data_IF_146959227844
#
_entry.id   IF_146959227844
#
_cell.length_a   1.000
_cell.length_b   1.000
_cell.length_c   1.000
_cell.angle_alpha   90.00
_cell.angle_beta   90.00
_cell.angle_gamma   90.00
#
_symmetry.space_group_name_H-M   'P 1'
#
loop_
_entity.id
_entity.type
_entity.pdbx_description
1 polymer ?
#
# COMPACT_ATOMS: atom_id res chain seq x y z
N UNK A 1 -16.62 -20.73 9.22
CA UNK A 1 -16.59 -20.00 8.36
C UNK A 1 -15.46 -19.55 8.37
N UNK A 2 -14.26 -20.54 7.91
CA UNK A 2 -12.80 -19.10 7.68
C UNK A 2 -12.41 -19.47 6.25
N UNK A 3 -12.87 -19.24 5.46
CA UNK A 3 -12.87 -18.94 3.89
C UNK A 3 -12.87 -17.90 3.56
N UNK A 4 -12.27 -16.60 4.46
CA UNK A 4 -12.14 -15.46 3.72
C UNK A 4 -10.93 -14.97 2.97
N UNK A 5 -10.92 -15.76 1.65
CA UNK A 5 -10.34 -15.35 0.23
C UNK A 5 -10.71 -13.62 0.28
N UNK A 6 -9.94 -13.11 1.10
CA UNK A 6 -9.46 -11.42 1.18
C UNK A 6 -8.21 -11.30 1.43
N UNK A 7 -7.33 -10.66 0.92
CA UNK A 7 -7.47 -8.94 0.24
C UNK A 7 -6.43 -9.03 -0.88
N UNK A 8 -6.31 -8.17 -2.15
CA UNK A 8 -5.34 -7.62 -2.30
C UNK A 8 -4.81 -6.82 -0.84
N UNK A 9 -3.41 -7.31 -0.54
CA UNK A 9 -3.48 -6.99 0.67
C UNK A 9 -3.83 -4.95 0.44
N UNK A 10 -4.65 -4.46 1.99
CA UNK A 10 -4.65 -3.07 2.24
C UNK A 10 -3.51 -2.01 1.57
N UNK A 11 -2.08 -2.54 1.29
CA UNK A 11 -0.90 -1.97 0.98
C UNK A 11 -1.19 -2.03 -0.47
N UNK A 12 -1.11 -3.17 -1.49
CA UNK A 12 -1.87 -3.04 -3.09
C UNK A 12 -2.25 -1.96 -3.30
N UNK A 13 -3.71 -2.13 -2.51
CA UNK A 13 -4.74 -0.99 -2.85
C UNK A 13 -4.13 0.14 -2.44
N UNK A 14 -3.77 0.63 -1.57
CA UNK A 14 -2.77 1.64 -1.20
C UNK A 14 -1.95 2.34 -2.38
N UNK A 15 -1.08 1.43 -3.03
CA UNK A 15 -0.25 1.66 -3.89
C UNK A 15 -0.97 2.54 -5.20
N UNK A 16 -2.21 1.31 -5.71
CA UNK A 16 -3.32 1.74 -6.95
C UNK A 16 -3.83 2.72 -6.65
N UNK A 17 -4.20 3.38 -5.60
CA UNK A 17 -4.54 4.86 -5.16
C UNK A 17 -3.56 5.88 -5.25
N UNK A 18 -2.28 5.48 -4.35
CA UNK A 18 -1.41 6.80 -4.72
C UNK A 18 -0.88 7.13 -6.05
N UNK A 19 -0.99 5.66 -6.82
CA UNK A 19 -0.33 5.78 -8.45
C UNK A 19 -1.60 6.73 -9.38
N UNK A 20 -2.77 6.64 -8.87
CA UNK A 20 -3.80 7.25 -8.59
C UNK A 20 -3.83 8.72 -8.74
N UNK A 21 -3.07 9.27 -8.14
CA UNK A 21 -3.12 10.55 -7.48
C UNK A 21 -3.77 10.72 -6.45
N UNK A 22 -4.78 9.69 -5.61
CA UNK A 22 -5.50 9.78 -4.73
C UNK A 22 -5.21 10.50 -3.66
N UNK A 23 -6.02 11.45 -2.73
CA UNK A 23 -5.49 12.12 -1.33
C UNK A 23 -5.09 11.25 -0.37
N UNK A 24 -4.46 11.55 0.64
CA UNK A 24 -4.13 10.73 1.80
C UNK A 24 -5.57 10.07 2.72
N UNK A 25 -6.66 11.63 2.69
CA UNK A 25 -8.05 11.12 3.51
C UNK A 25 -8.63 10.10 2.55
N UNK A 26 -8.58 9.99 1.51
CA UNK A 26 -9.44 9.29 0.82
C UNK A 26 -8.99 7.80 0.60
N UNK A 27 -7.50 7.41 0.88
CA UNK A 27 -7.08 6.41 0.78
C UNK A 27 -7.04 5.76 2.04
N UNK A 28 -7.00 6.53 3.11
CA UNK A 28 -7.16 6.14 4.95
C UNK A 28 -8.80 5.10 4.52
N UNK A 29 -9.84 6.12 3.77
CA UNK A 29 -11.24 5.88 3.84
C UNK A 29 -11.37 4.88 3.20
N UNK A 30 -10.49 4.43 1.95
CA UNK A 30 -10.86 3.26 1.31
C UNK A 30 -10.03 2.12 1.93
N UNK A 31 -8.85 2.25 2.26
CA UNK A 31 -8.23 1.24 2.38
C UNK A 31 -8.14 1.19 4.02
N UNK A 32 -8.59 1.55 5.10
CA UNK A 32 -8.00 1.25 6.40
C UNK A 32 -7.57 1.94 6.75
N UNK A 33 -5.78 2.17 6.51
CA UNK A 33 -4.80 2.24 6.82
C UNK A 33 -4.91 3.68 7.46
N UNK A 34 -4.36 3.94 8.45
CA UNK A 34 -4.06 5.24 8.96
C UNK A 34 -3.63 6.17 8.05
N UNK A 35 -3.96 7.57 8.27
CA UNK A 35 -3.47 8.53 7.61
C UNK A 35 -1.81 8.77 7.90
N UNK A 36 -1.33 8.71 9.28
CA UNK A 36 0.45 8.30 9.40
C UNK A 36 0.77 7.41 8.73
N UNK A 37 0.11 6.38 8.95
CA UNK A 37 1.00 5.08 7.79
C UNK A 37 0.88 5.45 6.64
N UNK A 38 -0.04 6.19 5.50
CA UNK A 38 0.34 6.32 4.09
C UNK A 38 1.28 7.57 4.36
N UNK A 39 1.57 8.25 5.20
CA UNK A 39 2.15 9.51 4.83
C UNK A 39 3.53 8.97 5.26
N UNK A 40 4.24 7.67 6.32
CA UNK A 40 5.28 7.13 6.39
C UNK A 40 5.44 6.76 5.47
N UNK A 41 4.96 5.47 4.69
CA UNK A 41 4.96 4.50 3.94
C UNK A 41 5.27 5.81 2.54
N UNK A 42 4.82 6.82 2.26
CA UNK A 42 5.01 7.84 1.24
C UNK A 42 6.56 8.18 0.83
N UNK A 43 7.31 8.66 2.43
CA UNK A 43 8.08 9.32 2.12
C UNK A 43 8.85 7.96 2.17
N UNK A 44 8.70 6.82 2.80
CA UNK A 44 9.37 5.26 2.07
C UNK A 44 9.71 5.48 0.99
N UNK A 45 8.30 5.30 0.11
CA UNK A 45 8.64 5.20 -1.28
C UNK A 45 9.52 6.28 -1.76
N UNK A 46 9.16 7.45 -1.77
CA UNK A 46 10.50 8.63 -1.94
C UNK A 46 11.91 8.61 -1.86
N UNK A 47 11.91 7.50 -0.96
CA UNK A 47 13.27 7.12 -0.77
C UNK A 47 13.93 5.79 -1.31
N UNK A 48 12.90 5.22 -1.35
CA UNK A 48 13.09 4.19 -2.27
C UNK A 48 13.48 4.11 -3.41
N UNK A 49 14.62 3.04 -4.72
CA UNK A 49 15.17 3.25 -5.73
C UNK A 49 13.92 2.38 -6.32
N UNK A 50 12.66 2.28 -6.25
CA UNK A 50 11.73 1.45 -6.71
C UNK A 50 10.38 2.06 -7.35
N UNK A 51 9.87 1.94 -8.29
CA UNK A 51 8.99 2.84 -9.24
C UNK A 51 7.62 1.76 -8.01
N UNK A 52 6.30 2.82 -7.98
CA UNK A 52 4.82 1.90 -7.53
C UNK A 52 4.59 0.87 -8.51
N UNK A 53 4.72 1.20 -9.92
CA UNK A 53 4.67 -0.09 -10.49
C UNK A 53 5.55 -1.56 -10.19
N UNK A 54 6.81 -1.44 -10.22
CA UNK A 54 7.35 -2.45 -10.27
C UNK A 54 7.56 -2.88 -8.63
N UNK A 55 6.41 -2.46 -7.76
CA UNK A 55 5.66 -2.74 -5.82
C UNK A 55 4.95 -3.31 -6.35
N UNK A 56 3.95 -3.38 -7.45
CA UNK A 56 2.57 -4.05 -7.66
C UNK A 56 3.08 -5.10 -8.38
N UNK A 57 4.09 -5.62 -9.10
CA UNK A 57 4.44 -6.41 -9.28
C UNK A 57 4.70 -7.93 -8.59
N UNK A 58 5.13 -7.41 -7.28
CA UNK A 58 6.12 -8.42 -6.08
C UNK A 58 4.32 -8.83 -5.34
N UNK A 59 4.76 -9.93 -4.81
CA UNK A 59 3.77 -10.78 -4.33
C UNK A 59 3.64 -10.16 -3.21
N UNK A 60 2.11 -10.45 -2.46
CA UNK A 60 1.61 -9.77 -1.17
C UNK A 60 2.78 -10.18 0.18
N UNK A 61 3.65 -11.31 0.55
CA UNK A 61 4.48 -11.68 1.17
C UNK A 61 5.63 -10.64 1.17
N UNK A 62 6.62 -10.44 0.01
CA UNK A 62 7.12 -9.70 -0.17
C UNK A 62 7.04 -8.05 -0.07
N UNK A 63 5.77 -7.52 -0.66
CA UNK A 63 5.37 -6.18 -0.06
C UNK A 63 5.13 -5.88 1.25
N UNK A 64 4.45 -6.83 2.00
CA UNK A 64 4.48 -6.59 2.99
C UNK A 64 5.45 -6.53 4.14
N UNK A 65 6.70 -6.91 3.50
CA UNK A 65 8.22 -7.34 3.92
C UNK A 65 8.50 -5.68 3.90
N UNK A 66 8.35 -5.25 2.81
CA UNK A 66 9.07 -3.63 2.41
C UNK A 66 8.50 -2.72 3.47
N UNK A 67 7.21 -3.09 3.30
CA UNK A 67 6.27 -1.67 4.64
C UNK A 67 6.32 -2.10 5.97
N UNK A 68 6.08 -3.22 6.39
CA UNK A 68 6.37 -3.57 7.89
C UNK A 68 7.57 -3.57 8.67
N UNK A 69 8.45 -3.79 7.86
CA UNK A 69 9.92 -3.57 8.74
C UNK A 69 10.37 -1.85 9.03
#
# INVERSE_FOLDING_TARGET
MSGKVTSMSNIKQMLLLLQASKGIKTIAGITGISRNTIKSYKVRLEKMDASIDDLLLLDDPVLESVFHR
#
